data_IF_291778703852
#
_entry.id   IF_291778703852
#
_cell.length_a   1.000
_cell.length_b   1.000
_cell.length_c   1.000
_cell.angle_alpha   90.00
_cell.angle_beta   90.00
_cell.angle_gamma   90.00
#
_symmetry.space_group_name_H-M   'P 1'
#
loop_
_entity.id
_entity.type
_entity.pdbx_description
1 polymer ?
#
# COMPACT_ATOMS: atom_id res chain seq x y z
N UNK A 1 1.38 1.34 -14.71
CA UNK A 1 1.47 2.84 -14.22
C UNK A 1 2.29 3.92 -14.97
N UNK A 2 1.94 5.32 -15.04
CA UNK A 2 2.60 5.87 -15.05
C UNK A 2 3.63 7.02 -13.93
N UNK A 3 4.81 6.44 -14.46
CA UNK A 3 5.78 6.86 -12.88
C UNK A 3 5.91 8.39 -12.92
N UNK A 4 5.06 8.61 -12.41
CA UNK A 4 4.57 10.20 -12.06
C UNK A 4 4.73 10.60 -10.70
N UNK A 5 5.26 11.31 -9.85
CA UNK A 5 4.62 11.66 -8.21
C UNK A 5 3.25 12.25 -8.15
N UNK A 6 2.83 12.83 -9.28
CA UNK A 6 1.18 13.14 -9.40
C UNK A 6 0.70 12.43 -9.46
N UNK A 7 0.56 10.72 -10.01
CA UNK A 7 -0.01 9.61 -10.44
C UNK A 7 -0.69 9.21 -8.78
N UNK A 8 1.05 8.91 -7.91
CA UNK A 8 1.07 8.60 -6.58
C UNK A 8 0.28 9.56 -5.88
N UNK A 9 0.34 10.88 -6.01
CA UNK A 9 -0.72 11.97 -4.85
C UNK A 9 -1.72 11.54 -5.31
N UNK A 10 -2.51 11.02 -6.41
CA UNK A 10 -3.74 10.97 -6.78
C UNK A 10 -4.25 9.57 -6.47
N UNK A 11 -3.48 8.37 -6.48
CA UNK A 11 -3.57 7.50 -5.94
C UNK A 11 -3.89 7.51 -3.78
N UNK A 12 -2.96 7.69 -3.40
CA UNK A 12 -3.18 8.10 -2.03
C UNK A 12 -4.26 8.87 -1.68
N UNK A 13 -4.77 10.18 -2.15
CA UNK A 13 -6.05 10.70 -1.88
C UNK A 13 -7.17 9.76 -2.32
N UNK A 14 -7.04 8.39 -2.97
CA UNK A 14 -8.36 8.00 -3.77
C UNK A 14 -8.26 6.53 -2.40
N UNK A 15 -6.95 6.31 -2.25
CA UNK A 15 -6.95 5.34 -1.29
C UNK A 15 -7.43 5.47 0.29
N UNK A 16 -7.16 7.28 0.58
CA UNK A 16 -7.79 7.88 1.74
C UNK A 16 -9.39 7.85 2.07
N UNK A 17 -9.48 8.61 0.56
CA UNK A 17 -11.22 8.59 0.70
C UNK A 17 -11.86 7.39 0.62
N UNK A 18 -11.59 6.01 0.17
CA UNK A 18 -12.43 4.77 -0.10
C UNK A 18 -11.79 4.08 1.42
N UNK A 19 -13.26 3.63 2.05
CA UNK A 19 -12.67 2.80 3.24
C UNK A 19 -11.91 1.05 2.65
N UNK A 20 -12.54 0.99 1.35
CA UNK A 20 -12.29 -0.31 0.81
C UNK A 20 -10.63 -0.14 0.37
N UNK A 21 -9.67 -1.02 0.61
CA UNK A 21 -8.64 -1.21 -0.86
C UNK A 21 -8.59 -0.90 -2.10
N UNK A 22 -8.05 0.69 -2.50
CA UNK A 22 -8.09 0.93 -3.96
C UNK A 22 -6.94 -0.36 -4.84
N UNK A 23 -7.45 -0.53 -6.16
CA UNK A 23 -7.24 -1.33 -7.29
C UNK A 23 -5.35 -0.76 -7.52
N UNK A 24 -4.40 -1.56 -7.72
CA UNK A 24 -3.27 -1.07 -7.57
C UNK A 24 -2.27 -2.33 -8.66
N UNK A 25 -1.35 -2.32 -8.82
CA UNK A 25 -0.95 -3.46 -9.80
C UNK A 25 -0.34 -5.01 -9.01
N UNK A 26 -0.51 -5.94 -9.20
CA UNK A 26 0.40 -6.82 -8.52
C UNK A 26 1.82 -6.51 -8.11
N UNK A 27 2.49 -5.66 -8.96
CA UNK A 27 3.86 -5.15 -8.47
C UNK A 27 4.00 -4.10 -7.90
N UNK A 28 2.94 -3.65 -7.55
CA UNK A 28 3.15 -1.88 -7.02
C UNK A 28 3.98 -1.95 -6.28
N UNK A 29 4.22 -2.90 -5.14
CA UNK A 29 5.80 -2.33 -4.16
C UNK A 29 6.78 -2.45 -5.04
N UNK A 30 7.46 -2.78 -5.71
CA UNK A 30 8.22 -3.41 -6.88
C UNK A 30 8.52 -2.05 -7.55
N UNK A 31 7.47 -1.66 -8.40
CA UNK A 31 7.21 -0.57 -9.27
C UNK A 31 7.79 1.18 -8.30
N UNK A 32 6.84 1.03 -6.79
CA UNK A 32 7.39 2.22 -5.95
C UNK A 32 8.95 1.63 -5.57
N UNK A 33 9.59 0.92 -5.34
CA UNK A 33 10.54 0.62 -4.98
C UNK A 33 11.55 1.31 -5.97
N UNK A 34 11.37 0.98 -7.65
CA UNK A 34 12.37 1.29 -8.58
C UNK A 34 11.82 3.09 -8.66
N UNK A 35 11.00 3.52 -8.65
CA UNK A 35 10.73 4.63 -8.63
C UNK A 35 11.50 5.59 -7.38
N UNK A 36 11.15 4.96 -6.11
CA UNK A 36 12.17 6.00 -5.31
C UNK A 36 13.73 5.55 -5.43
N UNK A 37 14.08 4.28 -5.65
CA UNK A 37 15.79 3.69 -6.19
C UNK A 37 15.59 5.15 -7.37
N UNK A 38 15.15 5.24 -8.29
CA UNK A 38 15.85 5.70 -9.79
C UNK A 38 15.46 7.30 -9.37
N UNK A 39 14.47 7.89 -8.34
CA UNK A 39 14.93 9.13 -7.69
C UNK A 39 16.38 9.95 -6.75
N UNK A 40 16.62 8.55 -6.02
CA UNK A 40 18.00 8.59 -5.12
C UNK A 40 19.38 8.48 -6.09
N UNK A 41 18.69 7.79 -7.67
CA UNK A 41 20.06 8.26 -8.63
C UNK A 41 19.93 9.44 -9.55
N UNK A 42 18.94 10.07 -9.15
CA UNK A 42 18.47 11.44 -10.14
C UNK A 42 18.81 12.71 -9.37
N UNK A 43 18.54 12.55 -7.89
CA UNK A 43 18.32 13.85 -7.16
C UNK A 43 19.85 13.28 -6.07
N UNK A 44 20.36 14.71 -5.83
CA UNK A 44 21.33 14.90 -4.70
C UNK A 44 20.63 13.99 -3.59
N UNK A 45 21.29 13.77 -2.60
CA UNK A 45 20.68 13.07 -1.22
C UNK A 45 20.52 14.38 -0.57
N UNK A 46 19.16 14.03 0.21
CA UNK A 46 18.57 14.90 0.97
C UNK A 46 17.96 16.21 0.26
N UNK A 47 17.63 15.66 -1.05
CA UNK A 47 16.40 17.00 -1.88
C UNK A 47 15.28 16.96 -1.23
N UNK A 48 14.51 18.01 -1.20
CA UNK A 48 13.27 17.93 -1.37
C UNK A 48 12.25 17.14 -1.75
N UNK A 49 12.57 16.97 -2.89
CA UNK A 49 12.17 15.32 -3.98
C UNK A 49 11.95 14.44 -3.81
N UNK A 50 13.34 14.27 -3.01
CA UNK A 50 13.41 12.33 -2.53
C UNK A 50 12.41 12.18 -1.40
N UNK A 51 12.72 13.78 -0.40
CA UNK A 51 12.21 13.38 0.80
C UNK A 51 10.24 13.01 0.78
N UNK A 52 9.51 14.09 -0.47
CA UNK A 52 8.46 13.88 -0.91
C UNK A 52 7.93 12.48 -1.25
N UNK A 53 8.75 11.70 -1.89
CA UNK A 53 8.74 11.00 -2.88
C UNK A 53 8.66 9.61 -1.85
N UNK A 54 9.61 9.62 -0.83
CA UNK A 54 9.78 8.71 0.32
C UNK A 54 8.75 8.83 1.31
N UNK A 55 7.97 10.26 1.82
CA UNK A 55 7.20 10.32 2.26
C UNK A 55 5.32 9.68 1.75
N UNK A 56 5.64 10.23 0.42
CA UNK A 56 4.44 9.62 -0.51
C UNK A 56 4.19 7.74 -0.18
N UNK A 57 5.32 6.99 -0.79
CA UNK A 57 5.56 6.10 -0.70
C UNK A 57 5.18 5.19 0.60
N UNK A 58 5.64 6.07 1.64
CA UNK A 58 5.09 5.41 3.38
C UNK A 58 4.13 5.87 3.79
N UNK A 59 3.56 6.92 3.32
CA UNK A 59 1.73 7.43 3.41
C UNK A 59 0.96 6.28 2.52
N UNK A 60 1.36 5.70 1.08
CA UNK A 60 0.59 4.88 0.61
C UNK A 60 0.53 3.45 0.95
N UNK A 61 1.74 2.68 1.42
CA UNK A 61 1.98 1.75 2.29
C UNK A 61 1.30 1.65 4.02
N UNK A 62 1.45 2.99 4.95
CA UNK A 62 0.92 2.51 5.97
C UNK A 62 -0.84 2.94 5.55
N UNK A 63 -1.14 3.78 4.73
CA UNK A 63 -2.85 3.57 4.46
C UNK A 63 -3.37 2.68 4.27
N UNK A 64 -2.99 1.51 3.47
CA UNK A 64 -3.11 0.60 2.94
C UNK A 64 -3.52 -0.71 3.92
N UNK A 65 -2.06 -1.00 4.82
CA UNK A 65 -1.67 -1.60 6.11
C UNK A 65 -2.83 -1.43 6.83
N UNK A 66 -3.06 -0.01 7.15
CA UNK A 66 -4.33 0.41 8.42
C UNK A 66 -5.58 -0.22 7.65
N UNK A 67 -5.60 -0.69 6.50
CA UNK A 67 -7.21 -1.29 5.98
C UNK A 67 -7.19 -2.37 6.29
N UNK A 68 -5.81 -3.33 6.12
CA UNK A 68 -5.65 -4.81 6.26
C UNK A 68 -5.93 -4.92 7.22
N UNK A 69 -5.19 -4.19 8.00
CA UNK A 69 -5.23 -4.40 9.55
C UNK A 69 -6.86 -4.46 10.09
N UNK A 70 -7.56 -3.21 10.06
CA UNK A 70 -9.04 -3.25 10.23
C UNK A 70 -9.78 -4.06 10.10
N UNK A 71 -9.74 -4.87 8.70
CA UNK A 71 -10.01 -5.83 7.99
C UNK A 71 -10.08 -7.43 8.98
N UNK A 72 -8.66 -7.46 9.47
CA UNK A 72 -8.54 -8.56 9.90
C UNK A 72 -9.12 -8.71 10.94
N UNK A 73 -8.87 -8.00 11.98
CA UNK A 73 -9.77 -7.62 13.25
C UNK A 73 -11.36 -7.57 12.96
N UNK A 74 -11.44 -7.78 11.94
CA UNK A 74 -13.30 -7.81 11.70
C UNK A 74 -13.33 -9.26 11.09
N UNK A 75 -12.52 -9.94 10.30
CA UNK A 75 -12.64 -10.98 10.06
C UNK A 75 -12.60 -12.15 11.07
N UNK A 76 -11.77 -11.79 12.08
CA UNK A 76 -11.28 -12.58 13.20
C UNK A 76 -12.01 -12.90 13.79
N UNK A 77 -13.31 -11.63 13.81
CA UNK A 77 -14.64 -11.98 14.68
C UNK A 77 -15.55 -12.06 14.28
N UNK A 78 -16.19 -12.34 12.87
CA UNK A 78 -17.24 -12.51 12.06
C UNK A 78 -17.40 -13.86 12.28
N UNK A 79 -16.37 -14.67 11.92
CA UNK A 79 -15.90 -16.17 10.85
C UNK A 79 -16.27 -16.58 9.62
N UNK A 80 -15.96 -15.20 9.16
CA UNK A 80 -16.35 -15.20 7.43
C UNK A 80 -15.08 -15.65 6.84
N UNK A 81 -15.46 -16.21 5.20
CA UNK A 81 -14.11 -16.57 4.77
C UNK A 81 -13.25 -15.84 4.30
N UNK A 82 -12.45 -15.71 4.31
CA UNK A 82 -10.98 -15.03 4.28
C UNK A 82 -10.58 -14.58 3.02
N UNK A 83 -11.30 -14.93 2.03
CA UNK A 83 -10.88 -15.72 0.67
C UNK A 83 -10.85 -14.25 -0.05
N UNK A 84 -11.87 -13.49 0.64
CA UNK A 84 -12.09 -12.04 0.01
C UNK A 84 -11.66 -10.82 -0.03
N UNK A 85 -10.29 -10.55 0.41
CA UNK A 85 -9.97 -9.45 0.04
C UNK A 85 -9.64 -9.11 -1.28
N UNK A 86 -10.55 -7.36 -1.82
CA UNK A 86 -10.20 -7.53 -2.74
C UNK A 86 -9.41 -6.28 -2.85
N UNK A 87 -8.73 -6.25 -4.46
CA UNK A 87 -7.35 -5.17 -5.05
C UNK A 87 -6.01 -5.41 -3.86
N UNK A 88 -5.87 -6.68 -2.67
CA UNK A 88 -4.89 -6.40 -2.29
C UNK A 88 -4.13 -7.43 -3.40
N UNK A 89 -2.48 -6.50 -3.17
CA UNK A 89 -1.31 -7.53 -3.70
C UNK A 89 -1.04 -8.81 -3.14
N UNK A 90 -0.30 -9.64 -3.68
CA UNK A 90 0.36 -10.81 -3.17
C UNK A 90 0.48 -10.54 -2.07
N UNK A 91 1.51 -9.94 -1.63
CA UNK A 91 2.09 -9.72 -0.67
C UNK A 91 1.42 -9.06 0.72
N UNK A 92 0.46 -8.62 0.10
CA UNK A 92 -0.70 -8.30 1.41
C UNK A 92 -1.87 -9.09 1.37
N UNK A 93 -1.76 -9.99 0.85
CA UNK A 93 -3.08 -11.10 1.03
C UNK A 93 -2.12 -12.40 1.93
N UNK A 94 -1.03 -12.68 1.93
CA UNK A 94 -0.38 -13.32 2.65
C UNK A 94 0.16 -12.69 4.34
N UNK A 95 0.22 -11.57 4.26
CA UNK A 95 0.47 -10.45 5.43
C UNK A 95 -0.96 -10.46 6.02
N UNK A 96 -2.40 -10.40 4.98
CA UNK A 96 -3.92 -10.53 5.26
C UNK A 96 -3.93 -11.96 6.40
N UNK A 97 -3.62 -12.74 5.81
CA UNK A 97 -4.06 -14.12 6.09
C UNK A 97 -3.08 -14.63 7.51
N UNK A 98 -1.86 -14.03 7.83
CA UNK A 98 -1.50 -14.73 8.93
C UNK A 98 -1.63 -13.44 9.85
N UNK A 99 -1.82 -12.48 9.38
CA UNK A 99 -2.61 -11.35 10.78
C UNK A 99 -4.11 -11.80 11.35
N UNK A 100 -4.99 -12.66 10.44
CA UNK A 100 -6.23 -12.83 11.11
C UNK A 100 -5.25 -14.37 11.68
N UNK A 101 -5.09 -15.07 11.22
CA UNK A 101 -4.55 -16.50 11.88
C UNK A 101 -3.84 -15.94 13.34
N UNK A 102 -2.83 -14.90 13.27
CA UNK A 102 -2.78 -14.86 14.57
C UNK A 102 -4.20 -14.23 15.56
N UNK A 103 -5.04 -13.88 15.12
CA UNK A 103 -5.90 -13.11 15.77
C UNK A 103 -7.14 -13.90 16.18
N UNK A 104 -7.29 -15.05 15.95
CA UNK A 104 -8.13 -16.66 16.08
C UNK A 104 -7.11 -17.69 17.21
#
# INVERSE_FOLDING_TARGET
>A
MDSDPKSLGEMLRKERASPSLQPVSENFYSELKGMVRDAEERYPPFSREIENLRNLAEDIFNSREKKLVLLAVSYARSDEDVSDVVNATPAEKEFFENLVSMLK
#
